data_IF_660082426509
#
_entry.id   IF_660082426509
#
_cell.length_a   1.000
_cell.length_b   1.000
_cell.length_c   1.000
_cell.angle_alpha   90.00
_cell.angle_beta   90.00
_cell.angle_gamma   90.00
#
_symmetry.space_group_name_H-M   'P 1'
#
loop_
_entity.id
_entity.type
_entity.pdbx_description
1 polymer ?
#
# COMPACT_ATOMS: atom_id res chain seq x y z
N UNK A 1 18.51 -6.77 -38.43
CA UNK A 1 17.77 -7.79 -37.79
C UNK A 1 16.91 -7.58 -36.27
N UNK A 2 15.86 -7.01 -36.32
CA UNK A 2 14.99 -6.93 -35.10
C UNK A 2 14.99 -7.93 -34.17
N UNK A 3 15.76 -8.58 -33.63
CA UNK A 3 15.20 -9.88 -32.31
C UNK A 3 14.34 -9.82 -31.69
N UNK A 4 13.28 -9.86 -32.06
CA UNK A 4 12.39 -10.72 -31.22
C UNK A 4 12.78 -11.25 -29.89
N UNK A 5 13.41 -10.44 -28.56
CA UNK A 5 13.78 -10.96 -27.74
C UNK A 5 12.58 -10.94 -27.31
N UNK A 6 11.71 -12.59 -27.12
CA UNK A 6 10.83 -13.20 -26.96
C UNK A 6 11.02 -12.52 -24.86
N UNK A 7 10.11 -11.70 -24.67
CA UNK A 7 9.57 -10.56 -23.70
C UNK A 7 9.82 -12.00 -22.22
N UNK A 8 10.62 -11.68 -21.38
CA UNK A 8 10.94 -12.50 -20.35
C UNK A 8 9.93 -12.77 -19.52
N UNK A 9 9.57 -13.65 -19.16
CA UNK A 9 8.54 -13.79 -18.46
C UNK A 9 8.93 -13.68 -16.94
N UNK A 10 7.87 -12.75 -16.26
CA UNK A 10 8.34 -12.72 -14.63
C UNK A 10 8.60 -14.03 -13.72
N UNK A 11 9.45 -13.81 -13.49
CA UNK A 11 10.07 -14.75 -12.49
C UNK A 11 10.66 -14.53 -11.20
N UNK A 12 10.92 -14.69 -10.09
CA UNK A 12 11.33 -14.80 -8.40
C UNK A 12 12.64 -13.73 -8.90
N UNK A 13 13.37 -14.24 -9.68
CA UNK A 13 14.67 -13.05 -10.04
C UNK A 13 14.50 -11.90 -10.50
N UNK A 14 13.71 -11.71 -11.16
CA UNK A 14 13.32 -10.31 -12.26
C UNK A 14 12.56 -9.61 -11.01
N UNK A 15 11.65 -10.67 -10.47
CA UNK A 15 10.66 -9.85 -9.31
C UNK A 15 11.30 -9.48 -8.18
N UNK A 16 12.07 -10.04 -7.25
CA UNK A 16 13.67 -9.69 -6.65
C UNK A 16 14.29 -8.34 -7.56
N UNK A 17 14.92 -8.51 -8.25
CA UNK A 17 15.65 -7.09 -9.41
C UNK A 17 14.80 -6.11 -9.10
N UNK A 18 13.56 -6.16 -9.48
CA UNK A 18 12.58 -4.94 -9.87
C UNK A 18 12.34 -4.43 -8.57
N UNK A 19 12.26 -5.17 -6.96
CA UNK A 19 12.13 -4.82 -5.89
C UNK A 19 13.58 -4.21 -5.51
N UNK A 20 14.58 -4.23 -5.30
CA UNK A 20 15.99 -4.34 -5.19
C UNK A 20 15.82 -2.99 -6.09
N UNK A 21 15.74 -2.54 -7.06
CA UNK A 21 15.77 -1.03 -7.83
C UNK A 21 14.49 -0.42 -6.99
N UNK A 22 13.67 -0.66 -6.93
CA UNK A 22 12.94 0.28 -6.24
C UNK A 22 13.05 0.32 -4.84
N UNK A 23 14.04 -0.42 -3.65
CA UNK A 23 14.41 -0.23 -2.59
C UNK A 23 15.74 1.14 -2.97
N UNK A 24 16.34 0.54 -4.03
CA UNK A 24 17.74 1.77 -4.06
C UNK A 24 17.15 3.35 -4.54
N UNK A 25 16.02 3.56 -5.34
CA UNK A 25 15.57 4.40 -5.44
C UNK A 25 14.67 5.16 -4.83
N UNK A 26 14.37 4.02 -3.47
CA UNK A 26 13.20 5.18 -2.68
C UNK A 26 13.66 6.09 -1.52
N UNK A 27 14.55 6.43 -1.37
CA UNK A 27 15.37 7.27 -0.41
C UNK A 27 15.24 8.71 -1.22
N UNK A 28 15.69 8.22 -2.59
CA UNK A 28 15.52 9.47 -3.38
C UNK A 28 14.39 10.05 -3.89
N UNK A 29 14.13 11.86 -3.46
CA UNK A 29 12.88 12.69 -3.52
C UNK A 29 13.00 12.83 -4.70
N UNK A 30 13.60 12.68 -5.53
CA UNK A 30 13.89 13.21 -7.10
C UNK A 30 13.14 11.95 -7.84
N UNK A 31 12.51 10.99 -7.41
CA UNK A 31 11.82 9.55 -8.04
C UNK A 31 10.81 9.03 -7.24
N UNK A 32 10.62 9.05 -5.63
CA UNK A 32 9.96 8.87 -5.10
C UNK A 32 9.37 10.15 -4.29
N UNK A 33 7.79 10.22 -4.92
CA UNK A 33 7.00 11.60 -4.49
C UNK A 33 5.94 10.82 -3.18
N UNK A 34 5.14 11.43 -2.31
CA UNK A 34 4.31 11.51 -1.51
C UNK A 34 3.39 10.40 -1.63
N UNK A 35 2.99 10.86 -3.12
CA UNK A 35 1.61 9.63 -4.03
C UNK A 35 2.57 8.74 -4.33
N UNK A 36 3.84 7.94 -4.48
CA UNK A 36 4.19 7.03 -4.87
C UNK A 36 5.41 7.53 -5.98
N UNK A 37 5.88 6.62 -7.07
CA UNK A 37 7.02 6.88 -7.75
C UNK A 37 6.85 7.97 -9.06
N UNK A 38 7.40 9.20 -9.24
CA UNK A 38 7.34 10.34 -10.15
C UNK A 38 7.51 9.05 -12.14
N UNK A 39 7.27 10.00 -12.56
CA UNK A 39 7.36 9.74 -14.10
C UNK A 39 9.18 9.41 -14.54
N UNK A 40 9.78 10.46 -13.59
CA UNK A 40 11.33 10.14 -13.81
C UNK A 40 11.91 9.18 -13.23
N UNK A 41 11.25 8.70 -11.94
CA UNK A 41 11.71 7.92 -10.62
C UNK A 41 11.30 6.41 -11.92
N UNK A 42 10.13 6.16 -12.51
CA UNK A 42 9.92 5.22 -12.97
C UNK A 42 10.76 4.92 -14.55
N UNK A 43 11.05 5.73 -14.71
CA UNK A 43 12.09 5.68 -15.93
C UNK A 43 13.60 5.27 -15.47
N UNK A 44 14.41 5.97 -14.52
CA UNK A 44 15.35 5.47 -13.88
C UNK A 44 15.33 4.03 -13.50
N UNK A 45 14.18 3.64 -12.76
CA UNK A 45 13.72 1.87 -12.34
C UNK A 45 14.00 1.11 -13.39
N UNK A 46 13.27 1.74 -14.71
CA UNK A 46 13.31 1.00 -15.88
C UNK A 46 14.33 0.87 -16.61
N UNK A 47 15.57 1.86 -16.36
CA UNK A 47 16.43 1.89 -16.97
C UNK A 47 17.37 1.13 -16.52
N UNK A 48 17.25 1.38 -14.69
CA UNK A 48 18.71 0.46 -14.05
C UNK A 48 17.89 -1.28 -14.06
N UNK A 49 16.97 -1.51 -14.10
CA UNK A 49 16.61 -3.01 -14.38
C UNK A 49 17.20 -3.27 -15.70
N UNK A 50 16.47 -2.58 -16.35
CA UNK A 50 16.95 -3.37 -18.21
C UNK A 50 18.47 -3.69 -17.85
N UNK A 51 19.50 -2.45 -17.59
CA UNK A 51 20.49 -2.53 -16.98
C UNK A 51 21.07 -3.76 -16.65
N UNK A 52 20.46 -4.18 -15.26
CA UNK A 52 21.06 -4.92 -14.91
C UNK A 52 20.44 -6.45 -15.40
N UNK A 53 19.71 -6.31 -15.88
CA UNK A 53 18.59 -7.27 -16.77
C UNK A 53 18.25 -7.08 -18.26
N UNK A 54 19.26 -7.21 -18.97
CA UNK A 54 19.15 -7.04 -20.42
C UNK A 54 18.59 -8.13 -21.49
N UNK A 55 18.69 -9.10 -20.48
CA UNK A 55 17.64 -9.99 -21.37
C UNK A 55 16.03 -9.93 -21.25
N UNK A 56 15.85 -8.89 -20.17
CA UNK A 56 14.32 -8.92 -19.74
C UNK A 56 13.58 -7.86 -20.81
N UNK A 57 14.16 -6.87 -20.93
CA UNK A 57 13.95 -5.72 -21.62
C UNK A 57 12.15 -5.08 -20.75
N UNK A 58 12.00 -5.37 -19.92
CA UNK A 58 10.69 -4.64 -19.63
C UNK A 58 10.17 -3.11 -20.07
N UNK A 59 8.96 -2.63 -20.20
CA UNK A 59 8.54 -1.26 -20.47
C UNK A 59 8.36 -1.21 -19.02
N UNK A 60 8.05 0.60 -18.93
CA UNK A 60 7.72 1.15 -17.87
C UNK A 60 5.85 0.66 -17.15
N UNK A 61 5.23 0.62 -18.26
CA UNK A 61 4.01 0.02 -17.36
C UNK A 61 4.48 -1.84 -17.71
N UNK A 62 4.71 -2.38 -17.88
CA UNK A 62 5.01 -3.56 -17.00
C UNK A 62 5.78 -3.88 -15.39
N UNK A 63 6.43 -2.59 -15.25
CA UNK A 63 7.02 -3.02 -13.75
C UNK A 63 6.47 -2.45 -13.26
N UNK A 64 5.45 -1.03 -13.10
CA UNK A 64 4.55 -0.69 -12.72
C UNK A 64 3.02 -1.90 -12.70
N UNK A 65 2.69 -2.51 -13.28
CA UNK A 65 1.75 -3.45 -12.96
C UNK A 65 2.13 -4.24 -12.24
N UNK A 66 3.36 -5.24 -12.04
CA UNK A 66 4.01 -5.88 -11.76
C UNK A 66 4.39 -5.40 -10.00
N UNK A 67 4.77 -4.43 -9.69
CA UNK A 67 5.13 -2.92 -8.91
C UNK A 67 3.59 -3.34 -7.87
N UNK A 68 2.40 -3.44 -8.85
CA UNK A 68 0.85 -3.24 -8.53
C UNK A 68 0.59 -4.83 -7.96
N UNK A 69 1.30 -5.88 -8.46
CA UNK A 69 0.92 -7.19 -8.17
C UNK A 69 1.88 -7.71 -6.86
N UNK A 70 2.56 -7.55 -6.59
CA UNK A 70 3.75 -7.41 -5.67
C UNK A 70 2.87 -6.90 -4.47
N UNK A 71 2.24 -5.34 -4.48
CA UNK A 71 2.00 -4.42 -3.77
C UNK A 71 1.07 -5.25 -2.63
N UNK A 72 0.00 -5.80 -3.81
CA UNK A 72 -1.41 -6.85 -3.40
C UNK A 72 -0.70 -7.88 -3.14
N UNK A 73 0.37 -8.56 -3.18
CA UNK A 73 0.22 -9.82 -3.13
C UNK A 73 1.33 -9.41 -1.19
N UNK A 74 2.04 -8.67 -1.05
CA UNK A 74 2.69 -7.85 0.14
C UNK A 74 1.30 -7.67 1.09
N UNK A 75 0.16 -6.98 0.32
CA UNK A 75 -0.87 -7.14 1.79
C UNK A 75 -1.61 -8.02 1.78
N UNK A 76 -1.77 -8.89 1.06
CA UNK A 76 -2.36 -9.94 1.22
C UNK A 76 -1.79 -10.85 2.31
N UNK A 77 -0.01 -10.76 2.25
CA UNK A 77 0.30 -12.07 3.22
C UNK A 77 0.48 -11.01 4.85
N UNK A 78 0.34 -9.55 4.62
CA UNK A 78 0.71 -9.01 5.52
C UNK A 78 -0.66 -8.91 6.60
N UNK A 79 -1.93 -8.63 5.91
CA UNK A 79 -3.18 -9.02 6.54
C UNK A 79 -3.07 -10.13 6.98
N UNK A 80 -2.80 -11.30 6.19
CA UNK A 80 -2.81 -12.75 6.60
C UNK A 80 -2.00 -12.77 7.68
N UNK A 81 -1.37 -12.57 8.24
CA UNK A 81 -0.09 -12.46 9.13
C UNK A 81 -1.02 -11.56 10.77
N UNK A 82 -1.87 -10.96 10.16
CA UNK A 82 -2.53 -10.22 11.56
C UNK A 82 -3.44 -10.82 12.09
N UNK A 83 -4.04 -11.95 10.86
CA UNK A 83 -5.24 -13.17 11.60
C UNK A 83 -4.47 -13.87 12.87
N UNK A 84 -5.05 -14.02 14.26
CA UNK A 84 -5.35 -14.79 15.27
C UNK A 84 -5.01 -16.09 14.84
N UNK A 85 -3.81 -16.45 15.80
CA UNK A 85 -3.46 -18.04 15.40
C UNK A 85 -2.83 -18.44 14.47
N UNK A 86 -2.67 -17.16 13.13
CA UNK A 86 -1.33 -17.19 11.89
C UNK A 86 -0.27 -17.07 12.60
N UNK A 87 1.08 -18.63 12.81
CA UNK A 87 2.56 -18.12 12.61
C UNK A 87 3.11 -17.62 11.68
N UNK A 88 4.16 -16.69 11.85
CA UNK A 88 5.35 -16.95 10.71
C UNK A 88 6.54 -17.34 10.97
N UNK A 89 6.54 -18.26 9.63
CA UNK A 89 8.65 -18.51 9.42
C UNK A 89 9.10 -17.33 8.48
N UNK A 90 10.31 -16.37 9.34
CA UNK A 90 11.24 -15.52 9.30
C UNK A 90 11.73 -15.77 8.19
N UNK A 91 12.40 -17.35 8.23
CA UNK A 91 13.61 -17.47 7.72
C UNK A 91 13.25 -18.15 6.36
N UNK A 92 11.59 -18.49 5.97
CA UNK A 92 11.02 -18.69 4.63
C UNK A 92 10.44 -17.92 4.27
N UNK A 93 10.29 -16.44 4.95
CA UNK A 93 9.00 -15.23 4.44
C UNK A 93 7.77 -15.79 4.06
N UNK A 94 7.46 -17.35 5.39
CA UNK A 94 5.89 -18.17 4.94
C UNK A 94 5.05 -18.22 6.25
N UNK A 95 3.88 -17.98 5.28
CA UNK A 95 2.70 -17.96 6.70
C UNK A 95 2.39 -19.51 7.00
N UNK A 96 2.63 -19.63 8.46
CA UNK A 96 2.44 -20.88 8.63
C UNK A 96 0.99 -20.98 9.65
N UNK A 97 0.52 -21.48 9.25
CA UNK A 97 -1.13 -21.95 9.78
C UNK A 97 -2.06 -23.63 9.46
N UNK A 98 -2.61 -23.32 10.28
CA UNK A 98 -3.48 -24.35 10.41
C UNK A 98 -4.40 -24.68 9.09
N UNK A 99 -4.53 -25.66 8.50
CA UNK A 99 -5.58 -25.83 7.61
C UNK A 99 -6.81 -25.19 7.57
N UNK A 100 -7.60 -25.09 8.35
CA UNK A 100 -8.71 -24.46 8.22
C UNK A 100 -8.55 -22.34 8.62
N UNK A 101 -7.48 -22.44 8.97
CA UNK A 101 -7.15 -20.95 8.80
C UNK A 101 -7.12 -20.63 7.85
N UNK A 102 -6.57 -21.28 6.97
CA UNK A 102 -5.97 -21.15 5.16
C UNK A 102 -6.84 -21.06 4.69
N UNK A 103 -7.69 -21.79 4.75
CA UNK A 103 -9.03 -21.65 4.46
C UNK A 103 -10.03 -20.47 4.25
N UNK A 104 -10.04 -20.09 6.10
CA UNK A 104 -10.65 -18.30 5.93
C UNK A 104 -9.66 -16.99 5.53
N UNK A 105 -8.38 -17.48 5.62
CA UNK A 105 -7.06 -16.62 4.81
C UNK A 105 -7.14 -16.27 2.97
N UNK A 106 -7.85 -17.77 2.64
CA UNK A 106 -8.14 -17.88 1.16
C UNK A 106 -9.14 -17.40 0.89
N UNK A 107 -9.89 -17.64 1.39
CA UNK A 107 -11.67 -16.77 1.69
C UNK A 107 -11.41 -15.62 1.53
N UNK A 108 -10.58 -14.99 2.35
CA UNK A 108 -10.86 -13.58 2.78
C UNK A 108 -9.79 -12.98 1.60
N UNK A 109 -8.33 -13.12 1.29
CA UNK A 109 -7.41 -13.31 0.45
C UNK A 109 -7.34 -14.34 -0.97
N UNK A 110 -7.61 -14.52 -1.64
CA UNK A 110 -7.24 -15.76 -2.60
C UNK A 110 -5.94 -15.63 -3.15
N UNK A 111 -5.23 -14.74 -2.96
CA UNK A 111 -4.22 -14.42 -3.13
C UNK A 111 -3.17 -15.10 -2.64
N UNK A 112 -3.16 -15.36 -1.49
CA UNK A 112 -2.21 -16.06 -0.35
C UNK A 112 -2.24 -17.38 -0.81
N UNK A 113 -3.24 -18.06 -1.05
CA UNK A 113 -3.37 -19.42 -1.38
C UNK A 113 -2.51 -19.67 -2.09
N UNK A 114 -1.32 -19.16 -3.14
CA UNK A 114 0.01 -19.71 -3.50
C UNK A 114 1.08 -19.32 -2.25
N UNK A 115 0.95 -19.04 -1.38
CA UNK A 115 2.03 -18.90 0.01
C UNK A 115 1.70 -19.86 0.38
N UNK A 116 0.97 -20.49 0.68
CA UNK A 116 0.31 -21.50 1.53
C UNK A 116 1.72 -22.63 1.01
N UNK A 117 2.08 -23.05 -0.16
CA UNK A 117 3.09 -24.01 -0.38
C UNK A 117 4.44 -23.19 -1.28
N UNK A 118 4.41 -21.88 -1.01
CA UNK A 118 5.23 -21.22 -2.05
C UNK A 118 5.60 -20.27 -1.02
N UNK A 119 7.37 -20.05 -0.83
CA UNK A 119 8.01 -18.73 0.45
C UNK A 119 7.81 -17.51 -0.68
N UNK A 120 7.03 -16.51 0.34
CA UNK A 120 7.47 -15.04 -0.32
C UNK A 120 8.43 -14.43 -0.01
N UNK A 121 9.86 -14.77 -0.68
CA UNK A 121 11.28 -14.13 0.50
C UNK A 121 11.30 -12.37 -0.25
N UNK A 122 10.31 -11.80 -0.72
CA UNK A 122 10.32 -10.60 -1.57
C UNK A 122 9.50 -9.64 -0.29
N UNK A 123 8.81 -10.31 0.56
CA UNK A 123 8.03 -10.09 1.73
C UNK A 123 8.83 -8.81 2.23
N UNK A 124 9.73 -8.86 3.52
CA UNK A 124 10.56 -7.96 3.43
C UNK A 124 11.01 -6.76 2.99
N UNK A 125 11.33 -7.17 1.67
CA UNK A 125 11.81 -6.35 0.96
C UNK A 125 11.08 -5.23 0.21
N UNK A 126 9.46 -5.91 0.05
CA UNK A 126 8.52 -5.48 -0.32
C UNK A 126 7.59 -4.52 1.60
N UNK A 127 8.11 -4.97 2.33
CA UNK A 127 8.02 -4.49 3.65
C UNK A 127 8.53 -3.07 3.90
N UNK A 128 9.90 -3.35 3.71
CA UNK A 128 10.70 -2.05 3.79
C UNK A 128 10.85 -0.99 2.67
N UNK A 129 10.34 -1.16 1.66
CA UNK A 129 10.09 -0.42 0.65
C UNK A 129 8.58 0.37 0.69
N UNK A 130 7.56 0.45 1.49
CA UNK A 130 5.84 0.42 1.65
C UNK A 130 5.94 0.99 3.43
N UNK A 131 6.85 0.14 4.07
CA UNK A 131 6.72 0.61 5.60
C UNK A 131 7.46 1.61 5.99
N UNK A 132 9.53 1.69 5.28
CA UNK A 132 10.12 2.69 5.67
C UNK A 132 9.70 3.82 5.17
N UNK A 133 8.80 3.89 5.20
CA UNK A 133 8.40 5.66 5.27
C UNK A 133 7.13 5.99 6.65
N UNK A 134 6.56 4.84 7.19
CA UNK A 134 5.92 5.08 8.27
C UNK A 134 6.61 5.44 9.55
N UNK A 135 7.09 6.93 9.41
CA UNK A 135 7.19 7.42 10.45
C UNK A 135 5.62 7.02 11.35
N UNK A 136 5.58 6.82 12.60
CA UNK A 136 4.24 6.38 13.27
C UNK A 136 3.57 7.63 12.90
N UNK A 137 3.31 7.92 11.55
CA UNK A 137 1.93 8.99 11.58
C UNK A 137 0.45 8.29 11.96
N UNK A 138 -0.09 8.19 12.86
CA UNK A 138 -1.22 8.36 13.03
C UNK A 138 -2.15 8.71 11.66
N UNK A 139 -2.53 7.16 10.87
CA UNK A 139 -2.91 7.01 10.08
C UNK A 139 -4.58 7.69 10.44
N UNK A 140 -4.54 9.02 9.95
CA UNK A 140 -5.96 9.71 9.51
C UNK A 140 -7.06 9.15 9.53
N UNK A 141 -7.97 8.28 10.91
CA UNK A 141 -9.03 7.89 10.61
C UNK A 141 -9.91 9.01 10.22
N UNK A 142 -9.82 9.17 8.77
CA UNK A 142 -10.84 10.13 7.80
C UNK A 142 -12.03 8.94 8.62
N UNK A 143 -13.27 9.25 9.60
CA UNK A 143 -14.17 9.22 9.84
C UNK A 143 -14.97 10.31 9.24
N UNK A 144 -14.61 9.79 7.69
CA UNK A 144 -16.43 10.43 6.94
C UNK A 144 -17.24 9.50 6.78
N UNK A 145 -17.42 9.42 8.71
CA UNK A 145 -19.27 9.50 9.08
C UNK A 145 -19.35 10.82 8.97
N UNK A 146 -20.32 11.22 7.66
CA UNK A 146 -21.14 12.69 7.92
C UNK A 146 -22.01 11.94 8.86
N UNK A 147 -22.05 12.21 10.39
CA UNK A 147 -22.82 12.30 10.97
C UNK A 147 -23.78 14.05 10.30
N UNK A 148 -25.17 13.39 10.58
CA UNK A 148 -25.78 14.61 10.33
C UNK A 148 -25.80 15.44 11.35
N UNK A 149 -25.46 16.95 11.38
CA UNK A 149 -25.97 18.12 12.17
C UNK A 149 -26.69 17.60 13.26
N UNK A 150 -26.66 17.78 14.32
CA UNK A 150 -27.23 17.02 15.69
C UNK A 150 -28.25 18.68 15.29
N UNK A 151 -29.81 18.31 15.17
CA UNK A 151 -30.61 18.62 15.51
C UNK A 151 -30.36 19.97 17.02
N UNK A 152 -30.31 21.06 16.88
CA UNK A 152 -30.21 21.83 17.67
C UNK A 152 -31.33 21.87 18.11
N UNK A 153 -31.73 21.16 19.35
CA UNK A 153 -32.86 21.58 20.39
C UNK A 153 -32.57 23.50 20.66
N UNK A 154 -33.80 23.65 19.64
CA UNK A 154 -33.88 25.07 20.53
C UNK A 154 -34.76 25.46 21.81
N UNK A 155 -33.63 25.52 22.60
CA UNK A 155 -33.64 25.66 24.15
C UNK A 155 -34.83 27.20 23.65
N UNK A 156 -36.23 27.24 23.85
CA UNK A 156 -36.69 28.99 24.02
C UNK A 156 -35.63 29.93 25.03
N UNK A 157 -35.48 30.78 25.16
CA UNK A 157 -34.92 31.55 25.89
C UNK A 157 -36.28 32.07 27.30
N UNK A 158 -36.79 31.52 28.03
CA UNK A 158 -37.45 31.85 28.73
C UNK A 158 -37.09 32.82 29.51
N UNK A 159 -37.80 33.87 29.44
CA UNK A 159 -37.93 35.25 30.37
C UNK A 159 -36.58 36.13 30.59
N UNK A 160 -36.05 36.93 29.46
CA UNK A 160 -35.62 38.26 29.75
C UNK A 160 -36.98 39.41 30.12
N UNK A 161 -36.85 40.22 31.15
CA UNK A 161 -38.27 41.06 31.58
C UNK A 161 -38.08 42.25 29.91
N UNK A 162 -38.76 42.77 30.16
CA UNK A 162 -39.13 44.10 29.08
C UNK A 162 -38.62 45.26 29.63
N UNK A 163 -36.90 45.51 29.50
CA UNK A 163 -36.90 46.82 29.53
C UNK A 163 -36.97 47.91 28.09
N UNK A 164 -38.37 48.13 28.39
CA UNK A 164 -38.93 48.74 26.99
C UNK A 164 -38.07 50.25 26.61
N UNK A 165 -38.41 50.31 25.67
CA UNK A 165 -37.81 51.41 24.89
C UNK A 165 -37.67 52.81 24.83
N UNK A 166 -37.45 53.76 23.91
CA UNK A 166 -37.92 54.98 23.49
C UNK A 166 -36.94 56.17 24.66
N UNK A 167 -36.45 57.27 23.98
CA UNK A 167 -36.04 57.84 22.43
C UNK A 167 -34.74 58.60 22.97
N UNK A 168 -33.80 58.49 22.00
CA UNK A 168 -33.56 59.53 21.02
C UNK A 168 -33.39 61.04 21.43
N UNK A 169 -32.20 61.25 21.17
CA UNK A 169 -31.49 62.84 21.21
C UNK A 169 -31.86 64.00 20.18
N UNK A 170 -32.26 64.94 20.43
CA UNK A 170 -31.06 66.07 20.56
C UNK A 170 -30.97 66.52 22.01
#
# INVERSE_FOLDING_TARGET
MAKNVSRAAWNTVYEKGLVDVLLEHKDNPKFKSQNGWTAEGWNSITNKFNERYPLAHYSKQQMQDKDKELKSHYKAVRDSRKESGVGWNDSLCMIVAEPELWEKLILAHPKVAKYQKKPFPLYYSLEALHEGSVATGDLNFTSTQQMPPPSFIHVRPLNAPPGGPLAAPP
#
